data_IF_639491045722
#
_entry.id   IF_639491045722
#
_cell.length_a   1.000
_cell.length_b   1.000
_cell.length_c   1.000
_cell.angle_alpha   90.00
_cell.angle_beta   90.00
_cell.angle_gamma   90.00
#
_symmetry.space_group_name_H-M   'P 1'
#
loop_
_entity.id
_entity.type
_entity.pdbx_description
1 polymer ?
#
# COMPACT_ATOMS: atom_id res chain seq x y z
N UNK A 1 4.27 -81.61 -16.11
CA UNK A 1 5.37 -81.73 -16.99
C UNK A 1 5.93 -81.04 -17.46
N UNK A 2 6.99 -80.48 -17.61
CA UNK A 2 7.82 -79.05 -17.91
C UNK A 2 7.97 -79.66 -19.75
N UNK A 3 8.97 -78.15 -20.00
CA UNK A 3 9.59 -78.53 -21.26
C UNK A 3 8.94 -77.41 -22.43
N UNK A 4 9.37 -76.31 -22.42
CA UNK A 4 10.40 -75.25 -22.70
C UNK A 4 10.84 -74.93 -24.52
N UNK A 5 10.99 -73.86 -24.73
CA UNK A 5 11.91 -73.06 -25.94
C UNK A 5 11.19 -72.09 -26.85
N UNK A 6 11.23 -70.79 -26.40
CA UNK A 6 12.25 -69.81 -26.83
C UNK A 6 12.83 -70.20 -28.20
N UNK A 7 12.82 -69.23 -29.14
CA UNK A 7 13.87 -68.18 -29.00
C UNK A 7 13.40 -67.59 -30.32
N UNK A 8 13.32 -66.06 -30.63
CA UNK A 8 15.19 -64.72 -30.27
C UNK A 8 14.60 -63.85 -30.40
N UNK A 9 14.95 -62.91 -29.38
CA UNK A 9 15.81 -61.63 -30.08
C UNK A 9 15.29 -60.22 -29.91
N UNK A 10 16.06 -59.68 -29.02
CA UNK A 10 15.26 -57.99 -29.11
C UNK A 10 15.27 -57.21 -27.92
N UNK A 11 16.39 -57.26 -27.41
CA UNK A 11 16.88 -56.43 -26.26
C UNK A 11 16.93 -55.13 -26.52
N UNK A 12 15.96 -53.63 -26.06
CA UNK A 12 16.31 -52.17 -25.90
C UNK A 12 15.42 -51.80 -24.50
N UNK A 13 16.92 -51.53 -23.88
CA UNK A 13 16.63 -50.59 -22.91
C UNK A 13 15.55 -49.90 -22.29
N UNK A 14 15.46 -50.27 -21.26
CA UNK A 14 15.53 -49.25 -19.88
C UNK A 14 14.70 -47.83 -20.73
N UNK A 15 13.77 -47.20 -20.08
CA UNK A 15 13.32 -46.67 -19.27
C UNK A 15 12.19 -46.36 -18.90
N UNK A 16 11.44 -46.41 -17.66
CA UNK A 16 10.62 -45.49 -16.81
C UNK A 16 10.54 -44.17 -17.55
N UNK A 17 9.12 -43.99 -17.89
CA UNK A 17 8.95 -42.88 -18.46
C UNK A 17 8.62 -41.81 -17.56
N UNK A 18 9.63 -41.17 -16.74
CA UNK A 18 10.08 -40.14 -16.43
C UNK A 18 8.73 -39.46 -17.05
N UNK A 19 7.55 -39.18 -16.09
CA UNK A 19 6.80 -37.84 -16.24
C UNK A 19 7.64 -36.71 -17.08
N UNK A 20 7.02 -36.69 -18.29
CA UNK A 20 7.34 -35.33 -18.61
C UNK A 20 6.51 -34.19 -18.57
N UNK A 21 7.38 -33.70 -16.83
CA UNK A 21 6.59 -33.08 -16.63
C UNK A 21 7.44 -32.05 -17.55
N UNK A 22 6.68 -31.29 -18.12
CA UNK A 22 7.13 -29.57 -18.97
C UNK A 22 8.51 -28.95 -18.10
N UNK A 23 9.09 -28.97 -18.22
CA UNK A 23 10.12 -28.09 -17.10
C UNK A 23 9.19 -26.74 -16.91
N UNK A 24 8.44 -26.43 -15.20
CA UNK A 24 7.92 -25.27 -15.51
C UNK A 24 9.29 -24.28 -15.90
N UNK A 25 8.64 -23.68 -16.30
CA UNK A 25 9.49 -21.87 -17.09
C UNK A 25 9.82 -21.16 -15.85
N UNK A 26 10.83 -21.71 -15.30
CA UNK A 26 12.31 -20.89 -14.50
C UNK A 26 13.00 -20.21 -14.85
N UNK A 27 12.73 -19.17 -15.99
CA UNK A 27 13.14 -18.14 -16.95
C UNK A 27 12.80 -17.02 -17.14
N UNK A 28 13.18 -15.83 -16.98
CA UNK A 28 12.98 -14.38 -17.20
C UNK A 28 11.52 -13.80 -16.14
N UNK A 29 11.83 -13.31 -15.28
CA UNK A 29 13.17 -11.94 -14.85
C UNK A 29 12.78 -10.58 -16.00
N UNK A 30 11.40 -10.70 -16.28
CA UNK A 30 11.06 -9.85 -17.44
C UNK A 30 9.70 -9.30 -17.57
N UNK A 31 9.73 -8.33 -16.58
CA UNK A 31 8.04 -7.40 -16.94
C UNK A 31 7.15 -7.83 -15.54
N UNK A 32 7.88 -6.85 -14.44
CA UNK A 32 7.19 -6.61 -13.11
C UNK A 32 6.18 -5.22 -13.68
N UNK A 33 5.71 -4.40 -14.87
CA UNK A 33 5.13 -4.05 -15.68
C UNK A 33 4.01 -4.08 -15.87
N UNK A 34 2.62 -4.59 -14.95
CA UNK A 34 1.06 -4.31 -14.75
C UNK A 34 0.69 -4.35 -13.76
N UNK A 35 0.39 -3.88 -13.14
CA UNK A 35 -0.36 -3.47 -12.07
C UNK A 35 -0.35 -1.91 -11.44
N UNK A 36 -0.28 -1.05 -12.57
CA UNK A 36 -0.76 0.32 -12.67
C UNK A 36 -2.41 0.44 -13.06
N UNK A 37 -2.67 1.68 -13.01
CA UNK A 37 -3.86 1.67 -13.08
C UNK A 37 -3.71 2.50 -14.66
N UNK A 38 -4.27 1.79 -15.31
CA UNK A 38 -4.36 1.95 -16.66
C UNK A 38 -5.07 3.14 -17.28
N UNK A 39 -4.55 4.24 -17.94
CA UNK A 39 -4.59 5.88 -18.17
C UNK A 39 -3.90 6.27 -17.12
N UNK A 40 -3.10 6.05 -16.39
CA UNK A 40 -2.45 7.27 -15.68
C UNK A 40 -1.60 8.43 -16.13
N UNK A 41 -1.94 9.58 -15.65
CA UNK A 41 -1.08 10.64 -15.80
C UNK A 41 0.16 10.60 -15.10
N UNK A 42 1.33 11.51 -15.23
CA UNK A 42 2.83 11.50 -14.49
C UNK A 42 2.37 11.84 -13.02
N UNK A 43 1.34 12.35 -12.60
CA UNK A 43 0.66 12.67 -11.17
C UNK A 43 0.71 11.28 -10.86
N UNK A 44 -0.20 10.33 -11.67
CA UNK A 44 -0.87 9.43 -10.45
C UNK A 44 -0.01 7.95 -10.44
N UNK A 45 1.02 8.08 -11.42
CA UNK A 45 2.49 7.39 -11.12
C UNK A 45 3.07 7.64 -10.16
N UNK A 46 3.54 8.64 -10.01
CA UNK A 46 4.23 9.49 -8.75
C UNK A 46 3.44 9.27 -6.82
N UNK A 47 1.60 9.06 -7.46
CA UNK A 47 1.16 9.17 -5.91
C UNK A 47 1.08 7.15 -5.94
N UNK A 48 0.71 6.70 -6.89
CA UNK A 48 0.85 5.06 -6.65
C UNK A 48 2.13 4.81 -5.87
N UNK A 49 3.12 4.81 -6.85
CA UNK A 49 4.78 4.36 -5.91
C UNK A 49 4.77 4.80 -4.78
N UNK A 50 4.11 6.35 -4.09
CA UNK A 50 4.29 6.82 -2.93
C UNK A 50 3.61 6.29 -1.63
N UNK A 51 2.45 5.66 -2.33
CA UNK A 51 1.26 4.93 -1.59
C UNK A 51 1.83 3.57 -1.66
N UNK A 52 2.41 2.70 -2.41
CA UNK A 52 2.95 1.57 -2.47
C UNK A 52 3.76 1.39 -1.33
N UNK A 53 5.13 2.59 -1.83
CA UNK A 53 6.05 2.30 -0.91
C UNK A 53 5.78 2.63 0.42
N UNK A 54 5.11 3.86 0.77
CA UNK A 54 4.66 3.57 2.00
C UNK A 54 3.87 3.16 2.82
N UNK A 55 2.66 2.26 2.05
CA UNK A 55 2.36 0.92 2.53
C UNK A 55 3.38 -0.23 3.47
N UNK A 56 4.52 -0.72 2.14
CA UNK A 56 5.69 -1.89 2.12
C UNK A 56 6.31 -0.88 3.76
N UNK A 57 6.75 0.24 3.72
CA UNK A 57 7.29 0.17 4.76
C UNK A 57 6.82 0.45 6.07
N UNK A 58 5.57 0.34 5.76
CA UNK A 58 4.86 0.20 7.73
C UNK A 58 4.47 -1.39 7.44
N UNK A 59 4.83 -2.72 6.66
CA UNK A 59 5.24 -3.39 6.52
C UNK A 59 3.71 -4.52 6.13
N UNK A 60 3.16 -4.06 5.31
CA UNK A 60 2.36 -4.07 4.31
C UNK A 60 3.18 -5.06 3.36
N UNK A 61 2.56 -6.58 2.78
CA UNK A 61 3.28 -6.83 1.82
C UNK A 61 2.82 -6.85 0.37
N UNK A 62 3.77 -6.47 -0.58
CA UNK A 62 3.69 -6.00 -1.56
C UNK A 62 2.75 -5.59 -2.30
N UNK A 63 1.85 -7.30 -2.83
CA UNK A 63 1.08 -7.17 -3.18
C UNK A 63 -0.45 -6.39 -2.15
N UNK A 64 -0.56 -6.29 -1.43
CA UNK A 64 -1.19 -5.33 -0.21
C UNK A 64 -1.42 -4.45 -0.60
N UNK A 65 0.37 -4.03 -0.75
CA UNK A 65 0.53 -2.33 -0.79
C UNK A 65 0.03 -2.18 -2.29
N UNK A 66 0.27 -2.65 -3.64
CA UNK A 66 -0.19 -2.35 -4.68
C UNK A 66 -1.86 -2.31 -5.05
N UNK A 67 -2.46 -2.83 -4.10
CA UNK A 67 -4.14 -3.26 -4.19
C UNK A 67 -4.31 -1.86 -3.60
N UNK A 68 -3.61 -1.42 -2.36
CA UNK A 68 -3.89 -0.21 -1.57
C UNK A 68 -3.61 1.07 -2.34
N UNK A 69 -2.53 1.08 -2.84
CA UNK A 69 -2.07 2.11 -3.86
C UNK A 69 -3.12 2.43 -5.42
N UNK A 70 -3.50 1.21 -6.12
CA UNK A 70 -4.28 1.26 -6.90
C UNK A 70 -5.62 1.58 -6.45
N UNK A 71 -6.20 1.21 -5.25
CA UNK A 71 -7.41 1.30 -4.62
C UNK A 71 -7.63 2.93 -4.56
N UNK A 72 -6.42 3.56 -3.85
CA UNK A 72 -6.74 5.32 -3.34
C UNK A 72 -6.29 5.93 -4.95
N UNK A 73 -5.62 5.58 -5.75
CA UNK A 73 -5.57 6.36 -7.20
C UNK A 73 -6.85 6.24 -8.05
N UNK A 74 -7.21 5.14 -8.05
CA UNK A 74 -8.85 4.80 -9.00
C UNK A 74 -9.86 5.76 -8.11
N UNK A 75 -10.08 5.54 -6.94
CA UNK A 75 -10.83 6.70 -5.96
C UNK A 75 -10.72 8.03 -6.86
N UNK A 76 -9.36 8.58 -6.39
CA UNK A 76 -9.05 9.91 -6.78
C UNK A 76 -8.93 10.10 -8.26
N UNK A 77 -9.12 9.34 -9.25
CA UNK A 77 -9.52 9.46 -10.52
C UNK A 77 -10.74 9.77 -10.84
N UNK A 78 -11.72 8.68 -10.52
CA UNK A 78 -13.19 8.51 -10.26
C UNK A 78 -13.71 9.99 -10.10
N UNK A 79 -13.13 10.36 -8.93
CA UNK A 79 -13.39 11.87 -8.65
C UNK A 79 -13.02 12.84 -9.60
N UNK A 80 -12.13 13.04 -9.92
CA UNK A 80 -11.49 14.17 -10.85
C UNK A 80 -12.04 14.21 -12.41
N UNK A 81 -12.75 13.03 -12.67
CA UNK A 81 -13.55 12.72 -14.29
C UNK A 81 -12.60 12.09 -14.80
N UNK A 82 -11.69 11.53 -14.44
CA UNK A 82 -10.05 11.14 -14.86
C UNK A 82 -10.45 9.66 -15.69
N UNK A 83 -11.37 9.06 -14.78
CA UNK A 83 -12.06 7.49 -14.73
C UNK A 83 -12.93 7.66 -15.97
N UNK A 84 -13.08 6.25 -16.73
CA UNK A 84 -14.34 6.19 -17.77
C UNK A 84 -15.40 5.68 -16.79
N UNK A 85 -15.13 5.08 -15.65
CA UNK A 85 -15.82 4.55 -14.77
C UNK A 85 -15.87 5.06 -13.74
N UNK A 86 -17.11 5.35 -12.83
CA UNK A 86 -17.65 6.24 -11.22
C UNK A 86 -18.33 5.38 -10.91
N UNK A 87 -18.28 5.04 -9.33
CA UNK A 87 -18.99 4.65 -8.40
C UNK A 87 -19.52 5.91 -7.85
N UNK A 88 -21.22 5.99 -7.30
CA UNK A 88 -21.77 6.82 -7.05
C UNK A 88 -21.13 6.89 -5.24
N UNK A 89 -20.25 6.11 -4.83
CA UNK A 89 -19.41 5.96 -3.88
C UNK A 89 -18.12 6.80 -3.71
N UNK A 90 -17.41 6.81 -4.31
CA UNK A 90 -16.18 7.51 -5.14
C UNK A 90 -16.44 8.58 -5.09
N UNK A 91 -17.85 9.21 -6.17
CA UNK A 91 -17.94 10.32 -6.38
C UNK A 91 -18.66 11.14 -5.44
N UNK A 92 -19.97 10.62 -4.79
CA UNK A 92 -20.56 11.25 -3.54
C UNK A 92 -20.30 11.05 -2.00
N UNK A 93 -18.81 10.54 -1.87
CA UNK A 93 -17.96 10.46 -0.64
C UNK A 93 -17.97 12.06 -0.50
N UNK A 94 -18.10 13.10 0.35
CA UNK A 94 -17.76 14.64 0.60
C UNK A 94 -16.40 14.87 0.72
N UNK A 95 -15.49 13.68 1.19
CA UNK A 95 -14.32 14.31 1.03
C UNK A 95 -13.17 13.59 0.82
N UNK A 96 -12.06 13.16 0.24
CA UNK A 96 -10.90 12.59 -0.32
C UNK A 96 -10.17 11.87 0.69
N UNK A 97 -9.29 10.85 0.54
CA UNK A 97 -8.72 10.16 1.57
C UNK A 97 -7.87 10.67 2.10
N UNK A 98 -6.71 11.47 1.43
CA UNK A 98 -6.05 12.25 1.83
C UNK A 98 -6.28 13.72 2.44
N UNK A 99 -7.89 14.37 2.00
CA UNK A 99 -8.50 15.03 3.13
C UNK A 99 -9.41 14.87 4.87
N UNK A 100 -10.01 13.14 4.31
CA UNK A 100 -10.04 12.54 5.89
C UNK A 100 -8.54 12.03 6.53
N UNK A 101 -7.39 12.08 5.84
CA UNK A 101 -6.36 11.65 6.56
C UNK A 101 -5.89 13.00 7.61
N UNK A 102 -5.68 14.48 6.81
CA UNK A 102 -5.54 15.46 7.04
C UNK A 102 -6.20 16.04 8.28
N UNK A 103 -7.42 15.62 7.77
CA UNK A 103 -8.78 16.57 9.57
C UNK A 103 -8.48 16.00 10.57
N UNK A 104 -8.19 14.03 10.39
CA UNK A 104 -7.74 13.73 11.36
C UNK A 104 -6.58 13.57 12.15
N UNK A 105 -5.77 14.17 11.72
CA UNK A 105 -4.18 14.19 11.65
C UNK A 105 -4.28 15.87 12.69
N UNK A 106 -5.29 16.65 11.74
CA UNK A 106 -4.49 18.44 12.54
C UNK A 106 -5.54 18.90 13.20
N UNK A 107 -6.66 18.02 13.35
CA UNK A 107 -7.60 18.67 14.67
C UNK A 107 -6.80 17.88 15.83
N UNK A 108 -6.18 18.88 16.81
CA UNK A 108 -5.38 18.09 18.31
C UNK A 108 -6.53 17.51 19.10
N UNK A 109 -7.25 17.29 18.82
CA UNK A 109 -8.83 16.88 19.37
C UNK A 109 -8.57 15.07 19.55
N UNK A 110 -7.24 14.88 19.53
CA UNK A 110 -6.95 13.32 19.79
C UNK A 110 -7.53 13.24 21.04
N UNK A 111 -7.74 11.88 21.62
CA UNK A 111 -7.99 11.51 23.44
C UNK A 111 -7.30 12.56 24.54
N UNK A 112 -5.72 13.07 24.36
CA UNK A 112 -4.82 13.49 24.60
C UNK A 112 -4.83 14.81 24.80
N UNK A 113 -5.17 15.55 23.67
CA UNK A 113 -5.12 16.85 23.43
C UNK A 113 -3.69 17.00 22.69
N UNK A 114 -3.81 18.55 22.16
CA UNK A 114 -2.21 18.91 21.67
C UNK A 114 -1.55 18.46 22.59
N UNK A 115 -0.40 18.47 21.77
CA UNK A 115 0.97 18.05 22.62
C UNK A 115 1.54 19.24 23.51
N UNK A 116 2.79 18.79 24.33
CA UNK A 116 3.67 19.92 24.77
C UNK A 116 4.19 20.89 23.44
N UNK A 117 4.63 20.34 22.72
CA UNK A 117 5.71 20.99 22.22
C UNK A 117 4.62 21.98 21.13
N UNK A 118 3.86 21.32 20.73
CA UNK A 118 2.48 23.12 20.07
C UNK A 118 1.73 23.67 21.44
N UNK A 119 1.49 23.30 22.19
CA UNK A 119 1.74 24.27 23.18
C UNK A 119 2.30 25.30 23.27
N UNK A 120 3.25 25.08 23.61
CA UNK A 120 4.52 25.53 23.34
C UNK A 120 5.08 26.45 22.22
N UNK A 121 4.65 26.31 21.23
CA UNK A 121 4.77 26.59 19.80
C UNK A 121 3.76 27.90 19.94
N UNK A 122 2.43 27.57 20.56
CA UNK A 122 1.42 27.97 20.26
C UNK A 122 1.51 29.26 21.78
N UNK A 123 1.85 28.98 22.83
CA UNK A 123 2.23 29.83 23.68
C UNK A 123 3.92 30.80 23.02
N UNK A 124 4.83 30.49 22.90
CA UNK A 124 5.48 30.88 21.80
C UNK A 124 5.14 32.01 21.00
N UNK A 125 3.97 31.65 20.52
CA UNK A 125 3.93 32.49 19.40
C UNK A 125 2.39 33.66 19.69
N UNK A 126 2.20 33.57 20.85
CA UNK A 126 1.39 34.28 21.71
C UNK A 126 1.97 35.32 22.64
N UNK A 127 3.51 34.90 22.71
CA UNK A 127 4.49 36.07 23.86
C UNK A 127 4.70 35.02 25.61
N UNK A 128 4.32 34.60 25.79
CA UNK A 128 3.69 33.70 27.06
C UNK A 128 5.06 33.52 27.77
N UNK A 129 5.44 34.20 28.90
CA UNK A 129 6.78 34.49 29.35
C UNK A 129 6.86 33.04 30.28
N UNK A 130 7.59 32.61 30.72
CA UNK A 130 8.28 31.56 31.62
C UNK A 130 7.64 30.05 30.71
N UNK A 131 7.40 30.10 29.08
CA UNK A 131 6.53 28.75 28.98
C UNK A 131 7.66 27.79 28.67
N UNK A 132 8.79 28.18 28.74
CA UNK A 132 10.03 26.94 28.92
C UNK A 132 10.04 26.29 29.69
N UNK A 133 9.70 26.81 31.19
CA UNK A 133 9.80 25.94 32.16
C UNK A 133 8.51 25.41 32.24
N UNK A 134 7.19 25.71 31.59
CA UNK A 134 5.89 25.46 32.23
C UNK A 134 5.85 23.79 31.24
N UNK A 135 5.34 22.97 32.65
CA UNK A 135 4.86 21.48 31.97
C UNK A 135 3.54 21.88 31.16
N UNK A 136 3.16 20.43 30.15
CA UNK A 136 1.84 20.77 29.43
C UNK A 136 0.63 21.04 29.79
N UNK A 137 0.16 21.01 31.35
CA UNK A 137 -0.69 21.19 31.79
C UNK A 137 -0.59 22.71 32.34
N UNK A 138 0.26 23.44 32.45
CA UNK A 138 0.70 24.87 32.81
C UNK A 138 0.56 26.23 31.65
N UNK A 139 1.04 25.07 30.28
CA UNK A 139 0.89 25.61 28.74
C UNK A 139 -0.04 25.61 28.35
N UNK A 140 -1.37 24.70 28.27
CA UNK A 140 -2.44 24.60 28.30
C UNK A 140 -3.77 25.48 28.98
N UNK A 141 -3.21 25.31 30.18
CA UNK A 141 -3.94 26.30 31.64
C UNK A 141 -3.63 28.08 30.87
N UNK A 142 -2.10 28.18 30.60
CA UNK A 142 -1.62 29.68 29.92
C UNK A 142 -2.23 29.99 28.55
N UNK A 143 -2.61 28.71 27.91
CA UNK A 143 -3.38 29.40 26.82
C UNK A 143 -5.56 28.85 26.69
N UNK A 144 -5.71 28.98 27.79
CA UNK A 144 -7.26 29.06 28.00
C UNK A 144 -7.70 27.63 27.74
N UNK A 145 -7.52 26.40 28.20
CA UNK A 145 -7.38 25.61 27.45
C UNK A 145 -7.71 24.37 28.78
#
# INVERSE_FOLDING_TARGET
MLVIGADVGGTRLMRSAIINRRPRPTEGAEGEEETMPAGSSRKRERQYEHIKESAEQRGASTGRAKEMAARTVNKERARAGESKTASKTSTKDPKSAPQRGGQRSGNRTGPKGPTRDQLYNEAKQRGIEGRSNMTKDQLAKALGR
#
